data_IF_019124832677
#
_entry.id   IF_019124832677
#
_cell.length_a   1.000
_cell.length_b   1.000
_cell.length_c   1.000
_cell.angle_alpha   90.00
_cell.angle_beta   90.00
_cell.angle_gamma   90.00
#
_symmetry.space_group_name_H-M   'P 1'
#
loop_
_entity.id
_entity.type
_entity.pdbx_description
1 polymer ?
#
# COMPACT_ATOMS: atom_id res chain seq x y z
N UNK A 1 23.58 -13.84 -32.81
CA UNK A 1 22.11 -13.53 -32.91
C UNK A 1 22.08 -12.58 -32.04
N UNK A 2 20.95 -12.06 -33.06
CA UNK A 2 20.32 -10.30 -32.77
C UNK A 2 18.97 -10.79 -31.26
N UNK A 3 19.36 -9.42 -30.43
CA UNK A 3 18.11 -9.94 -29.43
C UNK A 3 18.67 -8.77 -28.21
N UNK A 4 17.41 -8.49 -27.56
CA UNK A 4 17.69 -7.97 -26.14
C UNK A 4 18.65 -8.27 -25.78
N UNK A 5 19.79 -7.89 -25.40
CA UNK A 5 20.94 -8.76 -24.61
C UNK A 5 21.38 -8.33 -22.96
N UNK A 6 20.02 -7.46 -22.16
CA UNK A 6 19.88 -6.52 -21.02
C UNK A 6 19.15 -7.85 -20.33
N UNK A 7 19.17 -8.60 -19.26
CA UNK A 7 18.54 -9.13 -18.33
C UNK A 7 17.52 -8.32 -17.53
N UNK A 8 17.73 -7.01 -17.71
CA UNK A 8 16.93 -6.37 -16.65
C UNK A 8 15.40 -6.03 -17.52
N UNK A 9 15.46 -6.45 -18.62
CA UNK A 9 14.41 -6.19 -19.97
C UNK A 9 13.51 -7.74 -20.07
N UNK A 10 12.25 -7.42 -20.31
CA UNK A 10 10.95 -8.49 -20.39
C UNK A 10 11.59 -9.19 -21.73
N UNK A 11 12.38 -8.93 -22.67
CA UNK A 11 12.50 -9.06 -23.67
C UNK A 11 13.86 -9.39 -24.24
N UNK A 12 14.68 -10.09 -22.55
CA UNK A 12 16.23 -10.55 -22.38
C UNK A 12 16.23 -12.04 -23.47
N UNK A 13 17.11 -12.36 -23.86
CA UNK A 13 17.35 -13.58 -24.68
C UNK A 13 18.46 -14.05 -24.09
N UNK A 14 18.59 -15.12 -23.67
CA UNK A 14 20.21 -15.47 -23.38
C UNK A 14 21.24 -15.83 -24.01
N UNK A 15 20.76 -16.33 -25.32
CA UNK A 15 21.41 -16.52 -26.19
C UNK A 15 21.65 -15.14 -27.22
N UNK A 16 21.44 -13.96 -27.40
CA UNK A 16 21.68 -13.22 -27.99
C UNK A 16 23.19 -12.74 -27.44
N UNK A 17 23.70 -12.53 -28.48
CA UNK A 17 24.93 -11.65 -28.05
C UNK A 17 25.52 -10.03 -28.99
N UNK A 18 24.21 -9.82 -29.64
CA UNK A 18 24.51 -8.42 -30.23
C UNK A 18 22.88 -8.05 -29.97
N UNK A 19 23.13 -6.49 -29.21
CA UNK A 19 21.94 -5.81 -29.00
C UNK A 19 21.16 -5.67 -30.60
N UNK A 20 19.89 -6.01 -30.76
CA UNK A 20 19.32 -5.31 -31.66
C UNK A 20 18.19 -4.09 -31.59
N UNK A 21 18.10 -3.72 -30.15
CA UNK A 21 17.36 -2.19 -29.91
C UNK A 21 16.09 -3.18 -29.04
N UNK A 22 15.72 -4.01 -29.09
CA UNK A 22 14.19 -4.87 -28.63
C UNK A 22 14.33 -4.57 -27.16
N UNK A 23 14.75 -4.18 -26.61
CA UNK A 23 14.95 -4.17 -24.95
C UNK A 23 13.94 -2.82 -24.77
N UNK A 24 12.28 -3.26 -24.50
CA UNK A 24 12.09 -2.18 -24.66
C UNK A 24 11.09 -1.47 -23.27
N UNK A 25 10.86 -3.36 -22.52
CA UNK A 25 9.87 -3.46 -21.31
C UNK A 25 11.13 -3.36 -20.71
N UNK A 26 11.02 -2.37 -19.61
CA UNK A 26 11.82 -2.98 -18.47
C UNK A 26 11.08 -3.86 -17.21
N UNK A 27 11.84 -4.94 -16.65
CA UNK A 27 11.16 -5.94 -15.98
C UNK A 27 11.23 -5.51 -14.63
N UNK A 28 10.19 -5.20 -13.79
CA UNK A 28 9.54 -4.92 -12.67
C UNK A 28 8.68 -5.71 -11.67
N UNK A 29 9.42 -6.45 -11.17
CA UNK A 29 8.95 -7.74 -10.50
C UNK A 29 8.49 -7.01 -8.99
N UNK A 30 7.18 -7.19 -8.52
CA UNK A 30 6.43 -6.91 -7.16
C UNK A 30 5.19 -6.95 -7.32
N UNK A 31 4.50 -6.99 -5.91
CA UNK A 31 3.02 -7.32 -5.78
C UNK A 31 2.46 -6.33 -6.64
N UNK A 32 1.46 -7.20 -7.41
CA UNK A 32 0.32 -6.75 -7.97
C UNK A 32 -0.94 -6.98 -7.41
N UNK A 33 -1.24 -7.35 -6.44
CA UNK A 33 -2.42 -7.60 -5.74
C UNK A 33 -2.65 -6.29 -5.11
N UNK A 34 -3.57 -5.45 -5.49
CA UNK A 34 -4.01 -4.18 -4.60
C UNK A 34 -4.55 -3.83 -3.06
N UNK A 35 -4.90 -5.49 -2.50
CA UNK A 35 -5.36 -5.50 -1.32
C UNK A 35 -4.27 -5.75 -0.47
N UNK A 36 -2.81 -5.37 -0.88
CA UNK A 36 -1.92 -5.22 -0.04
C UNK A 36 -0.53 -3.91 0.03
N UNK A 37 -0.67 -3.41 0.92
CA UNK A 37 0.23 -2.35 0.80
C UNK A 37 0.97 -2.28 0.12
N UNK A 38 2.15 -3.22 -0.45
CA UNK A 38 2.98 -2.95 -1.30
C UNK A 38 2.92 -3.11 -3.08
N UNK A 39 1.41 -2.65 -2.83
CA UNK A 39 0.76 -2.98 -4.81
C UNK A 39 2.00 -2.19 -5.03
N UNK A 40 1.91 -1.84 -6.25
CA UNK A 40 2.24 -0.99 -7.38
C UNK A 40 1.94 -1.83 -8.42
N UNK A 41 1.24 -0.88 -9.63
CA UNK A 41 0.43 -0.59 -10.90
C UNK A 41 1.42 -0.61 -11.67
N UNK A 42 2.58 -0.41 -11.78
CA UNK A 42 3.59 -0.75 -12.58
C UNK A 42 4.22 -2.32 -12.63
N UNK A 43 3.70 -2.83 -11.86
CA UNK A 43 4.39 -4.05 -12.01
C UNK A 43 3.96 -4.95 -13.08
N UNK A 44 5.52 -5.50 -13.98
CA UNK A 44 4.70 -6.56 -14.90
C UNK A 44 5.37 -7.93 -14.87
N UNK A 45 6.08 -7.97 -14.04
CA UNK A 45 6.48 -9.51 -13.85
C UNK A 45 5.78 -10.32 -11.99
N UNK A 46 4.64 -10.05 -11.86
CA UNK A 46 4.07 -10.59 -10.60
C UNK A 46 4.68 -11.50 -10.01
N UNK A 47 5.35 -11.38 -8.54
CA UNK A 47 5.72 -11.89 -7.88
C UNK A 47 4.89 -11.90 -6.16
N UNK A 48 3.87 -12.16 -6.23
CA UNK A 48 2.87 -11.81 -5.12
C UNK A 48 2.99 -12.73 -4.02
N UNK A 49 3.66 -13.96 -4.03
CA UNK A 49 4.02 -15.21 -3.07
C UNK A 49 5.29 -14.24 -2.21
N UNK A 50 6.07 -13.79 -2.58
CA UNK A 50 7.53 -12.70 -2.33
C UNK A 50 6.89 -11.39 -1.83
N UNK A 51 6.15 -10.70 -2.55
CA UNK A 51 6.92 -9.34 -2.38
C UNK A 51 5.00 -8.36 -1.73
N UNK A 52 3.94 -9.44 -1.76
CA UNK A 52 2.60 -8.88 -1.11
C UNK A 52 2.66 -9.24 0.12
N UNK A 53 3.32 -8.69 1.22
CA UNK A 53 3.92 -8.86 2.86
C UNK A 53 2.84 -8.89 3.21
N UNK A 54 2.16 -7.49 3.20
CA UNK A 54 1.11 -6.84 4.20
C UNK A 54 0.12 -6.73 3.66
N UNK A 55 -1.20 -7.42 3.77
CA UNK A 55 -2.52 -7.18 3.55
C UNK A 55 -2.77 -5.47 4.19
N UNK A 56 -3.72 -5.25 3.38
CA UNK A 56 -4.62 -3.84 4.02
C UNK A 56 -5.73 -4.09 4.78
N UNK A 57 -5.47 -3.90 5.74
CA UNK A 57 -6.47 -4.33 7.12
C UNK A 57 -7.20 -2.41 7.05
N UNK A 58 -8.59 -2.13 6.54
CA UNK A 58 -9.08 -0.85 6.91
C UNK A 58 -9.64 -0.87 8.25
N UNK A 59 -9.80 0.22 8.47
CA UNK A 59 -10.70 0.52 9.90
C UNK A 59 -9.52 2.09 10.79
N UNK A 60 -10.38 1.89 11.46
CA UNK A 60 -9.81 3.61 12.77
C UNK A 60 -8.36 3.29 13.21
N UNK A 61 -7.73 3.80 12.74
CA UNK A 61 -6.45 3.63 13.34
C UNK A 61 -5.52 4.49 14.55
N UNK A 62 -6.64 5.24 14.71
CA UNK A 62 -6.45 6.76 15.62
C UNK A 62 -6.58 5.67 17.20
N UNK A 63 -5.47 5.56 18.20
CA UNK A 63 -4.97 5.36 19.35
C UNK A 63 -6.24 5.91 20.21
N UNK A 64 -7.17 6.98 20.38
CA UNK A 64 -7.27 7.79 21.14
C UNK A 64 -9.58 7.72 20.81
N UNK A 65 -9.37 6.76 19.58
CA UNK A 65 -10.90 6.60 19.03
C UNK A 65 -11.70 5.80 19.48
N UNK A 66 -13.02 5.89 19.38
CA UNK A 66 -13.84 4.65 20.60
C UNK A 66 -13.88 3.49 19.45
N UNK A 67 -13.84 3.78 18.32
CA UNK A 67 -13.47 2.38 17.65
C UNK A 67 -12.42 1.75 16.94
N UNK A 68 -11.07 2.60 18.07
CA UNK A 68 -9.83 2.27 16.97
C UNK A 68 -9.51 0.68 17.20
N UNK A 69 -8.95 0.00 15.94
CA UNK A 69 -8.81 -1.02 15.53
C UNK A 69 -7.46 -1.38 15.49
N UNK A 70 -6.88 -2.14 16.31
CA UNK A 70 -5.36 -2.37 16.65
C UNK A 70 -4.89 -3.36 15.62
N UNK A 71 -5.65 -4.19 14.55
CA UNK A 71 -5.49 -4.73 13.20
C UNK A 71 -5.19 -3.78 12.23
N UNK A 72 -6.09 -2.44 12.11
CA UNK A 72 -5.83 -1.83 10.93
C UNK A 72 -4.58 -1.18 10.61
N UNK A 73 -4.27 -1.27 9.28
CA UNK A 73 -2.89 -0.86 9.03
C UNK A 73 -3.09 0.49 8.03
N UNK A 74 -4.57 0.86 7.74
CA UNK A 74 -4.82 1.36 6.45
C UNK A 74 -6.41 2.03 7.37
N UNK A 75 -6.19 3.68 7.57
CA UNK A 75 -7.90 3.99 8.09
C UNK A 75 -8.74 4.47 6.80
N UNK A 76 -9.72 4.42 7.32
CA UNK A 76 -10.82 4.15 6.59
C UNK A 76 -11.75 5.93 6.63
N UNK A 77 -10.76 6.03 7.62
CA UNK A 77 -11.71 7.23 8.22
C UNK A 77 -13.05 7.41 8.85
N UNK A 78 -13.57 6.40 9.16
CA UNK A 78 -14.42 5.52 9.73
C UNK A 78 -14.33 6.21 11.85
N UNK A 79 -13.32 6.89 11.92
CA UNK A 79 -12.80 7.02 13.57
C UNK A 79 -13.39 7.75 14.31
N UNK A 80 -14.08 7.48 15.20
CA UNK A 80 -15.20 8.08 16.34
C UNK A 80 -14.40 8.40 17.27
N UNK A 81 -13.90 9.82 16.89
CA UNK A 81 -13.11 10.81 18.20
C UNK A 81 -14.00 10.66 19.74
N UNK A 82 -13.09 10.57 20.63
CA UNK A 82 -13.74 10.64 21.32
C UNK A 82 -13.03 11.97 21.68
N UNK A 83 -14.51 12.80 21.67
CA UNK A 83 -14.27 14.26 22.03
C UNK A 83 -14.91 14.69 23.71
N UNK A 84 -13.61 14.41 24.58
CA UNK A 84 -13.99 14.57 25.98
C UNK A 84 -14.53 15.91 26.26
N UNK A 85 -15.62 16.20 26.05
CA UNK A 85 -16.39 17.85 26.48
C UNK A 85 -15.97 17.70 27.58
N UNK A 86 -15.41 19.04 28.00
CA UNK A 86 -15.13 19.81 29.20
C UNK A 86 -16.74 19.47 30.26
N UNK A 87 -16.42 19.14 31.25
CA UNK A 87 -17.93 19.42 32.12
C UNK A 87 -17.94 21.14 32.39
N UNK A 88 -17.02 21.30 31.75
CA UNK A 88 -17.55 23.30 32.04
C UNK A 88 -18.09 24.16 31.03
N UNK A 89 -19.32 24.32 31.06
CA UNK A 89 -20.43 25.32 30.08
C UNK A 89 -19.56 26.25 30.03
N UNK A 90 -18.70 26.80 29.81
CA UNK A 90 -17.91 28.05 29.42
C UNK A 90 -17.17 28.21 28.32
N UNK A 91 -16.37 26.35 28.30
CA UNK A 91 -15.94 26.30 27.24
C UNK A 91 -16.38 25.75 26.00
N UNK A 92 -15.46 26.15 24.48
CA UNK A 92 -16.12 25.72 23.19
C UNK A 92 -17.00 24.51 23.13
N UNK A 93 -15.66 23.62 24.22
CA UNK A 93 -16.02 21.75 23.23
C UNK A 93 -16.76 21.64 24.39
N UNK A 94 -17.92 22.52 25.33
CA UNK A 94 -18.29 21.65 26.42
C UNK A 94 -19.47 20.32 25.77
N UNK A 95 -19.32 18.96 26.29
CA UNK A 95 -20.64 17.95 26.34
C UNK A 95 -20.15 17.45 27.49
N UNK A 96 -21.82 17.37 28.10
CA UNK A 96 -22.26 16.82 29.53
C UNK A 96 -22.46 15.15 29.09
N UNK A 97 -22.69 14.64 27.73
CA UNK A 97 -23.10 13.38 27.36
C UNK A 97 -21.47 12.09 27.24
N UNK A 98 -20.72 12.72 26.87
CA UNK A 98 -20.08 11.76 26.60
C UNK A 98 -18.36 11.91 28.29
N UNK A 99 -18.41 10.90 28.68
CA UNK A 99 -17.37 11.11 30.02
C UNK A 99 -15.82 10.26 29.34
#
# INVERSE_FOLDING_TARGET
>A
MEGCTNILYTEYNPYANVDDGTCIVLEIEGCSDPNYLEYDEFVNVPNDELYCLYEVVEGCTTFNSINYNPAANTDDGSCELNFYGCMDETMFNFNPQQM
#
